data_IF_770221578027
#
_entry.id   IF_770221578027
#
_cell.length_a   1.000
_cell.length_b   1.000
_cell.length_c   1.000
_cell.angle_alpha   90.00
_cell.angle_beta   90.00
_cell.angle_gamma   90.00
#
_symmetry.space_group_name_H-M   'P 1'
#
loop_
_entity.id
_entity.type
_entity.pdbx_description
1 polymer ?
#
# COMPACT_ATOMS: atom_id res chain seq x y z
N UNK A 1 -38.39 2.47 -34.71
CA UNK A 1 -37.26 1.34 -34.47
C UNK A 1 -36.65 1.91 -33.64
N UNK A 2 -36.61 1.90 -32.20
CA UNK A 2 -35.80 2.58 -31.07
C UNK A 2 -34.52 1.78 -31.10
N UNK A 3 -33.39 2.56 -31.36
CA UNK A 3 -31.83 2.29 -30.85
C UNK A 3 -31.92 2.15 -29.32
N UNK A 4 -32.00 1.17 -29.16
CA UNK A 4 -31.41 1.08 -27.16
C UNK A 4 -30.47 1.02 -27.54
N UNK A 5 -29.40 2.15 -27.47
CA UNK A 5 -28.43 2.34 -26.83
C UNK A 5 -27.75 1.88 -25.55
N UNK A 6 -27.58 0.76 -25.39
CA UNK A 6 -27.23 0.07 -24.17
C UNK A 6 -25.86 0.71 -23.44
N UNK A 7 -25.83 1.70 -23.50
CA UNK A 7 -24.33 2.80 -23.19
C UNK A 7 -24.14 1.48 -21.54
N UNK A 8 -23.44 0.74 -21.36
CA UNK A 8 -23.31 -0.39 -20.69
C UNK A 8 -22.52 0.58 -19.45
N UNK A 9 -23.17 1.03 -18.52
CA UNK A 9 -22.78 1.48 -17.33
C UNK A 9 -21.14 1.62 -17.28
N UNK A 10 -20.15 2.26 -17.12
CA UNK A 10 -19.03 2.63 -16.25
C UNK A 10 -18.19 1.71 -15.49
N UNK A 11 -18.82 0.79 -14.92
CA UNK A 11 -19.07 -0.38 -14.24
C UNK A 11 -17.33 -0.63 -14.14
N UNK A 12 -17.09 -1.43 -15.00
CA UNK A 12 -15.83 -1.49 -15.39
C UNK A 12 -14.85 -0.70 -14.89
N UNK A 13 -14.75 0.59 -14.70
CA UNK A 13 -13.69 1.78 -13.99
C UNK A 13 -13.66 2.13 -12.92
N UNK A 14 -15.15 1.74 -12.36
CA UNK A 14 -15.32 1.71 -10.79
C UNK A 14 -14.60 1.12 -9.86
N UNK A 15 -14.37 -0.56 -9.89
CA UNK A 15 -13.89 -1.46 -9.47
C UNK A 15 -12.39 -1.64 -9.28
N UNK A 16 -11.63 -1.06 -10.93
CA UNK A 16 -10.30 -0.66 -10.66
C UNK A 16 -9.77 0.65 -10.19
N UNK A 17 -10.55 1.77 -10.33
CA UNK A 17 -10.00 2.72 -9.55
C UNK A 17 -10.11 2.57 -8.11
N UNK A 18 -11.20 2.09 -7.66
CA UNK A 18 -11.46 1.67 -6.43
C UNK A 18 -10.24 1.24 -5.69
N UNK A 19 -9.66 -0.46 -6.23
CA UNK A 19 -8.71 -0.76 -5.86
C UNK A 19 -6.87 -0.07 -6.02
N UNK A 20 -6.96 0.68 -6.82
CA UNK A 20 -6.01 1.65 -7.05
C UNK A 20 -5.61 2.50 -6.22
N UNK A 21 -6.80 2.89 -5.38
CA UNK A 21 -7.22 4.17 -4.19
C UNK A 21 -6.73 3.60 -2.92
N UNK A 22 -7.42 2.36 -2.93
CA UNK A 22 -6.79 1.25 -1.50
C UNK A 22 -5.64 1.25 -1.82
N UNK A 23 -4.92 0.79 -3.11
CA UNK A 23 -3.26 0.62 -2.81
C UNK A 23 -2.97 1.88 -2.52
N UNK A 24 -2.60 3.17 -3.00
CA UNK A 24 -2.49 4.19 -2.75
C UNK A 24 -2.45 4.69 -1.04
N UNK A 25 -3.63 3.99 -0.38
CA UNK A 25 -3.13 4.51 1.27
C UNK A 25 -2.71 3.47 2.08
N UNK A 26 -3.07 2.76 1.20
CA UNK A 26 -1.82 1.38 1.67
C UNK A 26 -0.19 1.85 1.50
N UNK A 27 0.41 2.08 0.98
CA UNK A 27 1.19 2.55 0.43
C UNK A 27 1.74 3.85 1.24
N UNK A 28 0.92 4.80 1.44
CA UNK A 28 0.83 6.17 2.57
C UNK A 28 0.82 5.24 3.69
N UNK A 29 0.26 4.27 4.39
CA UNK A 29 0.66 3.79 5.48
C UNK A 29 1.74 3.32 5.84
N UNK A 30 2.25 2.79 4.98
CA UNK A 30 3.89 1.85 5.08
C UNK A 30 4.81 3.45 5.12
N UNK A 31 4.39 4.65 4.63
CA UNK A 31 5.43 5.41 4.66
C UNK A 31 5.15 6.22 5.60
N UNK A 32 4.01 6.31 6.63
CA UNK A 32 3.68 6.45 7.76
C UNK A 32 4.68 6.09 8.87
N UNK A 33 4.51 4.54 8.93
CA UNK A 33 5.43 3.49 9.80
C UNK A 33 6.92 3.83 9.88
N UNK A 34 7.55 3.82 8.41
CA UNK A 34 8.71 3.94 8.34
C UNK A 34 9.20 5.14 8.61
N UNK A 35 8.48 6.57 8.48
CA UNK A 35 8.61 7.79 9.59
C UNK A 35 8.18 7.92 10.91
N UNK A 36 7.83 7.16 11.78
CA UNK A 36 7.41 6.64 12.82
C UNK A 36 8.79 6.30 13.46
N UNK A 37 8.76 5.11 12.74
CA UNK A 37 10.29 4.67 13.21
C UNK A 37 11.40 4.84 13.39
N UNK A 38 11.33 6.01 12.20
CA UNK A 38 12.62 7.26 12.07
C UNK A 38 12.81 8.30 13.15
N UNK A 39 11.54 8.34 13.70
CA UNK A 39 11.35 9.53 14.80
C UNK A 39 11.71 8.43 16.19
N UNK A 40 11.04 7.55 16.43
CA UNK A 40 11.56 7.07 17.56
C UNK A 40 13.00 6.60 17.79
N UNK A 41 13.59 6.21 16.61
CA UNK A 41 15.36 5.95 16.09
C UNK A 41 16.18 7.21 16.81
N UNK A 42 15.68 8.33 16.52
CA UNK A 42 16.18 9.68 16.15
C UNK A 42 16.42 10.29 18.13
N UNK A 43 15.14 9.71 18.58
CA UNK A 43 14.99 9.85 20.27
C UNK A 43 15.75 8.90 20.68
N UNK A 44 15.83 7.24 20.48
CA UNK A 44 16.58 6.75 21.33
C UNK A 44 18.15 6.70 20.83
N UNK A 45 18.68 7.64 19.89
CA UNK A 45 20.09 8.24 19.60
C UNK A 45 20.22 9.62 20.51
N UNK A 46 19.25 10.35 20.40
CA UNK A 46 19.42 11.33 21.15
C UNK A 46 19.69 11.34 22.73
N UNK A 47 18.84 10.48 23.43
CA UNK A 47 19.28 9.35 24.61
C UNK A 47 20.58 9.18 24.94
N UNK A 48 21.50 8.51 24.07
CA UNK A 48 22.56 8.44 23.83
C UNK A 48 23.72 9.31 24.51
N UNK A 49 24.13 9.47 25.64
CA UNK A 49 24.74 11.07 25.84
C UNK A 49 26.68 10.49 26.34
N UNK A 50 27.55 11.37 25.41
CA UNK A 50 28.98 10.63 26.47
C UNK A 50 29.09 10.64 27.74
N UNK A 51 29.42 9.89 27.95
CA UNK A 51 29.87 9.81 29.49
C UNK A 51 28.73 8.66 30.70
N UNK A 52 28.15 8.64 29.76
CA UNK A 52 27.09 7.60 30.96
C UNK A 52 27.45 6.37 31.22
N UNK A 53 27.58 6.27 32.39
CA UNK A 53 27.56 5.14 32.85
C UNK A 53 26.80 3.81 32.51
N UNK A 54 25.31 4.26 32.38
CA UNK A 54 24.11 3.26 31.84
C UNK A 54 23.63 3.64 31.39
N UNK A 55 22.75 3.21 30.39
CA UNK A 55 21.55 3.81 29.45
C UNK A 55 20.28 3.88 30.09
N UNK A 56 19.70 5.28 29.76
CA UNK A 56 18.26 5.65 30.40
C UNK A 56 17.24 4.73 30.03
N UNK A 57 16.49 4.87 30.54
CA UNK A 57 14.71 4.06 30.87
C UNK A 57 14.19 3.96 29.18
N UNK A 58 14.38 5.40 28.89
CA UNK A 58 13.42 6.20 27.49
C UNK A 58 14.21 5.25 26.29
N UNK A 59 15.71 4.80 27.03
CA UNK A 59 16.06 4.36 25.60
C UNK A 59 15.33 2.72 25.44
N UNK A 60 15.48 1.91 26.36
CA UNK A 60 15.15 0.54 26.26
C UNK A 60 13.54 1.22 26.06
N UNK A 61 12.70 2.25 26.54
CA UNK A 61 11.40 2.03 25.85
C UNK A 61 11.54 2.43 24.72
N UNK A 62 12.01 3.14 23.96
CA UNK A 62 12.48 3.28 22.25
C UNK A 62 12.45 2.11 21.94
N UNK A 63 13.68 0.96 22.02
CA UNK A 63 14.15 0.22 21.53
C UNK A 63 12.54 -0.71 21.95
N UNK A 64 12.06 -1.03 22.44
CA UNK A 64 10.64 -1.77 22.80
C UNK A 64 9.66 -1.07 21.59
N UNK A 65 9.42 0.24 21.30
CA UNK A 65 8.40 1.35 20.36
C UNK A 65 8.63 0.70 18.55
N UNK A 66 10.49 1.03 18.45
CA UNK A 66 11.10 0.15 17.41
C UNK A 66 10.51 -0.93 17.14
N UNK A 67 10.55 -1.95 17.92
CA UNK A 67 10.26 -3.44 17.62
C UNK A 67 9.01 -3.44 17.14
N UNK A 68 8.10 -2.90 17.93
CA UNK A 68 6.37 -2.96 17.62
C UNK A 68 6.30 -2.23 16.10
N UNK A 69 6.67 -0.86 15.90
CA UNK A 69 6.55 -0.66 14.62
C UNK A 69 7.16 -1.89 13.59
N UNK A 70 8.38 -1.69 13.84
CA UNK A 70 9.11 -2.65 12.74
C UNK A 70 8.10 -4.18 12.49
N UNK A 71 7.23 -5.04 13.29
CA UNK A 71 6.20 -5.85 13.35
C UNK A 71 5.37 -5.02 12.78
N UNK A 72 4.70 -4.20 12.40
CA UNK A 72 3.75 -3.70 12.33
C UNK A 72 3.99 -3.09 10.91
N UNK A 73 5.10 -2.64 10.13
CA UNK A 73 5.53 -2.38 9.03
C UNK A 73 5.65 -4.10 8.36
N UNK A 74 6.48 -5.01 9.01
CA UNK A 74 6.43 -6.62 8.21
C UNK A 74 4.51 -6.49 7.83
N UNK A 75 3.63 -6.95 8.58
CA UNK A 75 2.70 -7.35 8.51
C UNK A 75 2.19 -6.04 7.46
N UNK A 76 2.05 -5.20 7.40
CA UNK A 76 1.49 -3.98 6.65
C UNK A 76 2.40 -4.59 5.12
N UNK A 77 3.26 -5.15 5.05
CA UNK A 77 4.16 -5.01 3.69
C UNK A 77 3.84 -6.32 2.84
N UNK A 78 3.14 -7.08 3.81
CA UNK A 78 2.69 -8.75 3.44
C UNK A 78 1.19 -8.45 2.74
N UNK A 79 0.35 -7.69 3.56
CA UNK A 79 -0.89 -7.36 2.88
C UNK A 79 -0.90 -6.41 1.64
N UNK A 80 0.20 -5.66 1.63
CA UNK A 80 0.33 -4.77 0.42
C UNK A 80 0.64 -5.44 -0.91
N UNK A 81 1.77 -6.63 -0.85
CA UNK A 81 2.07 -7.41 -1.22
C UNK A 81 0.79 -8.44 -2.04
N UNK A 82 -0.03 -8.88 -1.39
CA UNK A 82 -1.21 -9.69 -1.76
C UNK A 82 -1.95 -9.20 -2.53
N UNK A 83 -1.99 -8.02 -1.79
CA UNK A 83 -3.66 -6.61 -2.99
C UNK A 83 -2.85 -6.03 -3.83
N UNK A 84 -1.63 -5.91 -4.13
CA UNK A 84 -0.63 -5.91 -5.17
C UNK A 84 -0.27 -6.84 -6.45
N UNK A 85 -0.94 -7.87 -6.07
CA UNK A 85 -0.56 -8.78 -7.02
C UNK A 85 -2.63 -9.55 -7.43
N UNK A 86 -3.26 -8.81 -6.58
CA UNK A 86 -4.58 -8.94 -6.60
C UNK A 86 -4.74 -7.64 -7.76
N UNK A 87 -4.42 -6.64 -7.75
CA UNK A 87 -4.46 -5.37 -8.09
C UNK A 87 -3.96 -5.71 -9.83
N UNK A 88 -2.98 -6.48 -9.80
CA UNK A 88 -2.48 -7.04 -11.16
C UNK A 88 -3.23 -7.85 -11.94
N UNK A 89 -3.67 -8.90 -10.96
CA UNK A 89 -4.22 -9.85 -11.81
C UNK A 89 -5.58 -9.33 -11.81
N UNK A 90 -5.96 -8.56 -11.46
CA UNK A 90 -7.91 -7.90 -12.07
C UNK A 90 -7.25 -6.90 -13.49
N UNK A 91 -6.16 -6.37 -13.14
CA UNK A 91 -5.94 -5.45 -14.54
C UNK A 91 -5.81 -6.22 -15.72
N UNK A 92 -5.10 -7.30 -15.98
CA UNK A 92 -4.59 -8.06 -16.78
C UNK A 92 -5.85 -8.94 -17.36
N UNK A 93 -6.76 -9.30 -16.33
CA UNK A 93 -8.45 -9.95 -17.05
C UNK A 93 -8.80 -8.69 -17.65
N UNK A 94 -8.93 -7.22 -17.38
CA UNK A 94 -9.89 -6.41 -17.95
C UNK A 94 -8.90 -5.62 -19.48
N UNK A 95 -7.60 -6.32 -19.20
CA UNK A 95 -7.11 -5.80 -20.88
C UNK A 95 -7.40 -7.12 -21.82
N UNK A 96 -7.43 -8.39 -21.32
CA UNK A 96 -7.31 -9.44 -22.32
C UNK A 96 -9.08 -9.29 -22.62
N UNK A 97 -10.27 -8.44 -21.74
CA UNK A 97 -11.62 -8.51 -21.95
C UNK A 97 -11.42 -7.31 -23.19
N UNK A 98 -10.52 -6.59 -22.92
CA UNK A 98 -11.17 -5.18 -23.89
C UNK A 98 -10.53 -5.37 -25.38
N UNK A 99 -9.49 -6.23 -25.31
CA UNK A 99 -8.66 -6.95 -26.39
C UNK A 99 -9.77 -7.99 -27.35
N UNK A 100 -10.39 -8.68 -26.76
CA UNK A 100 -11.72 -9.77 -27.50
C UNK A 100 -12.83 -8.87 -28.01
N UNK A 101 -13.25 -7.65 -27.48
CA UNK A 101 -14.14 -6.98 -27.85
C UNK A 101 -14.30 -5.84 -28.88
N UNK A 102 -12.74 -5.97 -29.29
CA UNK A 102 -12.03 -5.24 -30.70
C UNK A 102 -12.85 -5.70 -31.98
N UNK A 103 -13.86 -5.21 -32.79
CA UNK A 103 -13.68 -5.84 -33.72
C UNK A 103 -12.93 -6.00 -35.23
N UNK A 104 -12.80 -7.36 -35.27
CA UNK A 104 -11.81 -7.37 -36.57
C UNK A 104 -12.50 -6.32 -37.29
N UNK A 105 -11.74 -5.81 -38.17
CA UNK A 105 -11.82 -4.92 -39.63
C UNK A 105 -11.76 -5.89 -40.23
N UNK A 106 -12.63 -6.67 -40.78
CA UNK A 106 -12.31 -7.12 -42.28
C UNK A 106 -12.21 -6.70 -43.05
N UNK A 107 -10.76 -6.16 -44.03
CA UNK A 107 -11.19 -5.69 -45.05
C UNK A 107 -11.52 -6.52 -46.29
#
# INVERSE_FOLDING_TARGET
MESNNFDAPNYFDNGLSRLYRTHAVELQAMQSEIKTLVIIAGHARDCITEGLEDLPEEFFICIEEMKEVMESIDIKSLDFEKRALTLQRTKRRLEAKANHQKPQKED
#
